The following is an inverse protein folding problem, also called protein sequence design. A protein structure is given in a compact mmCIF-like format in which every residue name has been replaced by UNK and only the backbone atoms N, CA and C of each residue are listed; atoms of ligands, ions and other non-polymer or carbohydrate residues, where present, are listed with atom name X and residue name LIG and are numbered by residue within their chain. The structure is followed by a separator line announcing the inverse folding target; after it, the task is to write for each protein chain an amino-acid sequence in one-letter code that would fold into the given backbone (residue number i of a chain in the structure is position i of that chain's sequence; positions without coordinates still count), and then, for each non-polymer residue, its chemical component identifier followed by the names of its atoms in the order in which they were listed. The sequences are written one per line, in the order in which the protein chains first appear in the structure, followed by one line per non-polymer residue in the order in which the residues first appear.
data_IF_188564380817
#
_entry.id   IF_188564380817
#
_cell.length_a   1.000
_cell.length_b   1.000
_cell.length_c   1.000
_cell.angle_alpha   90.00
_cell.angle_beta   90.00
_cell.angle_gamma   90.00
#
_symmetry.space_group_name_H-M   'P 1'
#
loop_
_entity.id
_entity.type
_entity.pdbx_description
1 polymer ?
#
# COMPACT_ATOMS: atom_id res chain seq x y z
N UNK A 1 12.97 -10.80 -24.79
CA UNK A 1 13.67 -9.38 -24.24
C UNK A 1 12.13 -8.89 -23.36
N UNK A 2 12.12 -9.02 -22.18
CA UNK A 2 11.16 -8.94 -21.11
C UNK A 2 11.07 -6.98 -21.05
N UNK A 3 10.08 -6.07 -21.33
CA UNK A 3 10.64 -4.87 -21.49
C UNK A 3 11.23 -4.34 -20.19
N UNK A 4 11.69 -3.14 -20.71
CA UNK A 4 12.35 -2.25 -19.60
C UNK A 4 11.35 -2.08 -18.39
N UNK A 5 11.79 -1.96 -16.92
CA UNK A 5 10.94 -1.90 -16.22
C UNK A 5 9.62 -0.70 -16.11
N UNK A 6 8.94 -1.48 -15.94
CA UNK A 6 7.50 -0.16 -16.10
C UNK A 6 7.51 0.43 -14.94
N UNK A 7 7.52 1.89 -14.84
CA UNK A 7 7.46 2.59 -13.65
C UNK A 7 5.95 2.33 -13.06
N UNK A 8 6.16 1.80 -11.70
CA UNK A 8 5.06 1.91 -10.89
C UNK A 8 4.43 2.87 -10.94
N UNK A 9 2.70 2.55 -11.11
CA UNK A 9 1.71 3.65 -10.90
C UNK A 9 1.45 3.84 -9.40
N UNK A 10 1.41 4.55 -8.65
CA UNK A 10 0.58 4.77 -7.41
C UNK A 10 -0.67 5.23 -7.21
N UNK A 11 -1.45 4.86 -6.58
CA UNK A 11 -3.17 5.79 -6.78
C UNK A 11 -3.25 5.41 -5.10
N UNK A 12 -3.53 6.84 -4.84
CA UNK A 12 -3.54 7.20 -3.42
C UNK A 12 -5.05 7.79 -3.13
N UNK A 13 -5.98 6.99 -3.13
CA UNK A 13 -7.27 7.50 -3.38
C UNK A 13 -7.65 8.67 -2.36
N UNK A 14 -9.01 9.39 -2.50
CA UNK A 14 -9.30 10.35 -1.61
C UNK A 14 -9.61 9.89 -0.29
N UNK A 15 -10.34 8.99 -0.11
CA UNK A 15 -10.30 8.62 1.38
C UNK A 15 -9.24 7.77 2.31
N UNK A 16 -7.71 7.11 1.60
CA UNK A 16 -6.58 6.80 2.18
C UNK A 16 -5.80 8.42 2.29
N UNK A 17 -5.86 9.81 1.34
CA UNK A 17 -5.43 10.97 1.99
C UNK A 17 -6.17 11.69 2.66
N UNK A 18 -7.13 11.74 3.32
CA UNK A 18 -7.93 11.69 4.79
C UNK A 18 -7.10 11.19 6.03
N UNK A 19 -7.55 9.85 5.88
CA UNK A 19 -6.44 9.24 6.84
C UNK A 19 -5.13 9.57 6.83
N UNK A 20 -4.30 9.83 5.80
CA UNK A 20 -2.72 10.06 5.80
C UNK A 20 -3.31 11.54 6.34
N UNK A 21 -3.24 12.07 6.01
CA UNK A 21 -2.98 13.22 6.87
C UNK A 21 -3.87 13.80 8.14
N UNK A 22 -4.71 13.08 8.45
CA UNK A 22 -5.30 12.92 9.94
C UNK A 22 -4.48 12.43 10.90
N UNK A 23 -3.53 11.66 10.27
CA UNK A 23 -2.38 11.12 10.97
C UNK A 23 -0.95 11.94 11.41
N UNK A 24 -1.22 13.22 10.56
CA UNK A 24 -0.19 14.00 10.64
C UNK A 24 1.34 13.95 9.52
N UNK A 25 1.12 12.88 9.01
CA UNK A 25 1.53 12.48 7.78
C UNK A 25 1.71 13.61 6.60
N UNK A 26 2.89 14.11 5.81
CA UNK A 26 2.93 14.67 4.49
C UNK A 26 2.99 14.21 3.30
N UNK A 27 2.84 15.06 2.82
CA UNK A 27 3.21 14.30 1.16
C UNK A 27 4.90 13.83 0.84
N UNK A 28 5.63 14.97 1.57
CA UNK A 28 6.73 13.88 1.38
C UNK A 28 6.80 12.78 2.12
N UNK A 29 6.26 12.49 3.31
CA UNK A 29 6.11 10.89 4.02
C UNK A 29 5.36 10.04 2.87
N UNK A 30 4.76 10.63 1.62
CA UNK A 30 4.03 9.63 0.44
C UNK A 30 5.20 9.39 -0.34
N UNK A 31 5.86 10.02 -0.71
CA UNK A 31 6.94 10.38 -1.43
C UNK A 31 8.23 9.23 -1.41
N UNK A 32 8.47 9.23 -0.15
CA UNK A 32 9.30 8.28 0.30
C UNK A 32 8.38 7.35 0.44
N UNK A 33 7.47 6.18 1.17
CA UNK A 33 6.65 5.60 0.96
C UNK A 33 6.76 5.03 -0.41
N UNK A 34 6.41 5.62 -1.48
CA UNK A 34 6.86 6.04 -2.77
C UNK A 34 7.69 5.04 -3.56
N UNK A 35 9.14 5.60 -3.08
CA UNK A 35 10.16 5.60 -3.46
C UNK A 35 10.58 3.83 -2.93
N UNK A 36 10.16 4.02 -1.51
CA UNK A 36 11.05 2.64 -1.02
C UNK A 36 9.85 1.65 -1.64
N UNK A 37 8.90 1.73 -2.06
CA UNK A 37 7.89 0.71 -2.79
C UNK A 37 9.09 0.17 -3.82
N UNK A 38 9.15 1.30 -4.81
CA UNK A 38 9.95 1.36 -5.71
C UNK A 38 11.27 0.43 -5.97
N UNK A 39 11.95 1.13 -4.87
CA UNK A 39 13.41 0.55 -4.72
C UNK A 39 13.07 -1.11 -4.16
N UNK A 40 12.04 -1.27 -3.61
CA UNK A 40 11.91 -2.83 -2.86
C UNK A 40 11.64 -3.44 -3.61
N UNK A 41 10.81 -3.17 -4.87
CA UNK A 41 10.34 -3.84 -6.31
C UNK A 41 11.12 -4.26 -7.20
N UNK A 42 12.31 -3.22 -7.47
CA UNK A 42 13.22 -3.32 -7.97
C UNK A 42 14.47 -4.52 -7.66
N UNK A 43 14.44 -4.15 -6.48
CA UNK A 43 15.44 -5.40 -5.40
C UNK A 43 15.08 -6.64 -5.25
N UNK A 44 13.84 -6.91 -5.57
CA UNK A 44 12.92 -7.80 -4.95
C UNK A 44 13.63 -8.88 -4.36
N UNK A 45 13.52 -9.96 -3.27
CA UNK A 45 13.90 -11.06 -3.85
C UNK A 45 12.87 -12.20 -4.60
N UNK A 46 13.59 -13.32 -5.13
CA UNK A 46 13.24 -13.92 -6.36
C UNK A 46 11.94 -14.99 -5.69
N UNK A 47 11.96 -15.04 -4.11
CA UNK A 47 11.27 -15.73 -3.71
C UNK A 47 10.14 -14.85 -2.78
N UNK A 48 10.06 -13.84 -3.27
CA UNK A 48 8.96 -13.02 -2.63
C UNK A 48 7.31 -13.58 -3.12
N UNK A 49 6.70 -13.88 -1.86
CA UNK A 49 5.28 -13.68 -2.20
C UNK A 49 4.46 -12.93 -2.48
N UNK A 50 4.62 -11.92 -2.35
CA UNK A 50 3.59 -10.64 -2.44
C UNK A 50 4.22 -10.19 -4.86
N UNK A 51 4.68 -11.42 -4.91
CA UNK A 51 4.92 -10.80 -6.77
C UNK A 51 5.96 -9.84 -6.52
N UNK A 52 6.98 -9.24 -5.48
CA UNK A 52 7.93 -8.62 -5.22
C UNK A 52 7.73 -6.75 -4.59
N UNK A 53 7.07 -6.94 -4.25
CA UNK A 53 6.08 -6.00 -3.36
C UNK A 53 6.50 -5.81 -1.84
N UNK A 54 6.91 -4.65 -0.94
CA UNK A 54 7.04 -4.85 0.29
C UNK A 54 5.83 -5.07 1.51
N UNK A 55 6.14 -5.82 2.48
CA UNK A 55 4.63 -6.16 3.47
C UNK A 55 4.43 -7.76 3.13
N UNK A 56 3.05 -8.42 3.82
CA UNK A 56 2.74 -9.11 3.74
C UNK A 56 1.60 -9.77 3.74
N UNK A 57 1.07 -10.70 2.85
CA UNK A 57 -0.33 -10.79 1.84
C UNK A 57 -1.06 -10.64 3.29
N UNK A 58 -2.72 -10.60 3.34
CA UNK A 58 -3.23 -10.81 4.32
C UNK A 58 -4.40 -11.33 3.81
N UNK A 59 -4.64 -12.90 4.15
CA UNK A 59 -5.54 -14.00 4.18
C UNK A 59 -7.01 -13.47 3.84
N UNK A 60 -7.78 -13.98 2.67
CA UNK A 60 -9.11 -13.70 2.79
C UNK A 60 -9.59 -12.76 2.21
N UNK A 61 -8.44 -11.75 1.77
CA UNK A 61 -8.40 -10.33 1.04
C UNK A 61 -8.73 -10.32 -0.28
N UNK A 62 -8.09 -11.68 -0.89
CA UNK A 62 -8.33 -11.31 -2.84
C UNK A 62 -6.91 -10.61 -2.54
N UNK A 63 -5.92 -10.41 -1.80
CA UNK A 63 -4.77 -10.19 -2.24
C UNK A 63 -3.81 -8.82 -1.58
N UNK A 64 -4.90 -8.48 -0.83
CA UNK A 64 -4.78 -6.86 0.22
C UNK A 64 -2.56 -7.69 1.15
N UNK A 65 -1.86 -6.48 0.87
CA UNK A 65 -0.42 -6.46 1.00
C UNK A 65 -0.49 -5.54 2.65
N UNK A 66 -0.14 -5.93 4.05
CA UNK A 66 0.42 -5.23 4.73
C UNK A 66 1.44 -4.97 5.08
N UNK A 67 1.70 -4.04 4.78
CA UNK A 67 3.02 -2.72 5.01
C UNK A 67 3.18 -2.22 6.36
N UNK A 68 4.04 -2.26 7.17
CA UNK A 68 4.68 -1.59 8.15
C UNK A 68 5.53 -0.42 7.98
N UNK A 69 4.99 0.95 8.03
CA UNK A 69 5.45 2.04 7.57
C UNK A 69 6.07 2.92 9.14
N UNK A 70 6.91 3.74 8.99
CA UNK A 70 7.51 4.78 9.79
C UNK A 70 7.58 5.87 8.96
N UNK A 71 7.49 7.01 9.94
CA UNK A 71 8.12 8.37 9.38
C UNK A 71 8.95 8.47 9.52
N UNK A 72 9.85 9.00 8.40
CA UNK A 72 11.33 9.42 8.76
C UNK A 72 11.42 10.55 9.53
N UNK A 73 10.67 11.74 9.03
CA UNK A 73 10.76 12.92 9.86
C UNK A 73 10.59 12.98 11.59
N UNK A 74 10.41 12.17 11.95
CA UNK A 74 10.17 12.12 13.68
C UNK A 74 11.12 11.71 14.59
N UNK A 75 12.27 13.41 14.45
CA UNK A 75 13.40 13.62 15.23
C UNK A 75 12.91 14.16 16.25
N UNK A 76 11.19 14.01 16.99
CA UNK A 76 10.95 14.04 18.36
C UNK A 76 10.50 12.68 19.07
N UNK A 77 11.29 11.64 19.48
CA UNK A 77 11.21 10.76 20.01
C UNK A 77 10.12 9.80 19.99
N UNK A 78 8.96 9.71 18.94
CA UNK A 78 7.87 9.14 18.96
C UNK A 78 8.19 8.70 17.48
N UNK A 79 8.70 7.56 16.95
CA UNK A 79 8.26 7.46 15.84
C UNK A 79 7.16 6.91 15.97
N UNK A 80 6.07 7.28 14.49
CA UNK A 80 4.60 6.95 14.44
C UNK A 80 4.83 5.49 13.51
N UNK A 81 4.62 4.59 14.18
CA UNK A 81 4.63 2.96 13.88
C UNK A 81 3.50 2.91 13.19
N UNK A 82 2.80 2.88 11.68
CA UNK A 82 1.65 3.09 11.00
C UNK A 82 0.96 1.89 10.00
N UNK A 83 0.46 0.84 10.19
CA UNK A 83 0.10 0.33 8.86
C UNK A 83 -1.09 0.48 7.93
N UNK A 84 -0.59 0.20 6.44
CA UNK A 84 -0.70 0.48 5.20
C UNK A 84 -1.40 -0.56 4.97
N UNK A 85 -2.28 -0.53 4.29
CA UNK A 85 -2.97 -1.93 3.51
C UNK A 85 -2.99 -1.26 1.88
N UNK A 86 -2.53 -1.99 0.85
CA UNK A 86 -2.59 -1.62 -0.47
C UNK A 86 -2.65 -3.13 -1.51
N UNK A 87 -2.68 -3.07 -2.86
CA UNK A 87 -2.83 -4.02 -2.90
C UNK A 87 -2.52 -3.88 -4.89
N UNK A 88 -1.91 -4.93 -5.81
CA UNK A 88 -1.79 -4.82 -6.79
C UNK A 88 -2.65 -4.97 -7.67
N UNK A 89 -2.34 -4.20 -9.08
CA UNK A 89 -3.10 -4.65 -10.31
C UNK A 89 -2.05 -4.56 -11.23
N UNK A 90 -2.94 -5.76 -12.40
CA UNK A 90 -2.47 -6.18 -13.46
C UNK A 90 -1.25 -5.45 -14.72
N UNK A 91 -1.01 -4.27 -14.04
CA UNK A 91 -0.37 -3.23 -14.84
C UNK A 91 0.67 -2.33 -13.62
N UNK A 92 1.02 -2.83 -13.32
CA UNK A 92 2.48 -2.49 -12.17
C UNK A 92 1.71 -1.46 -11.03
N UNK A 93 0.44 -1.07 -11.15
CA UNK A 93 -0.35 0.25 -10.15
C UNK A 93 -0.47 -0.22 -8.88
N UNK A 94 -0.03 0.36 -8.10
CA UNK A 94 0.01 0.11 -6.43
C UNK A 94 -1.04 0.84 -6.38
N UNK A 95 -2.54 0.09 -5.72
CA UNK A 95 -3.39 1.05 -4.73
C UNK A 95 -3.59 1.19 -3.33
N UNK A 96 -3.48 1.62 -2.82
CA UNK A 96 -3.73 1.67 -1.26
C UNK A 96 -5.16 1.90 -0.64
N UNK A 97 -5.34 0.97 0.10
CA UNK A 97 -7.03 1.02 0.57
C UNK A 97 -6.91 1.63 1.98
N UNK A 98 -6.17 1.53 2.57
CA UNK A 98 -6.14 1.76 4.31
C UNK A 98 -4.87 2.24 4.90
N UNK A 99 -5.01 3.24 5.74
CA UNK A 99 -3.69 3.64 7.05
C UNK A 99 -4.39 3.42 8.48
N UNK A 100 -3.62 2.87 9.17
CA UNK A 100 -3.99 3.37 10.72
C UNK A 100 -2.37 3.32 11.57
N UNK A 101 -2.58 3.76 12.78
CA UNK A 101 -1.33 3.74 13.84
C UNK A 101 -1.40 2.40 14.44
N UNK A 102 -0.28 2.35 14.59
CA UNK A 102 0.13 0.68 15.22
C UNK A 102 -1.13 0.61 16.56
N UNK A 103 -1.03 1.39 17.24
CA UNK A 103 -1.47 2.00 19.13
C UNK A 103 -3.19 1.98 18.63
N UNK A 104 -3.60 2.22 17.64
CA UNK A 104 -5.23 2.23 17.35
C UNK A 104 -5.84 0.65 16.62
N UNK A 105 -5.68 0.04 16.20
CA UNK A 105 -5.65 -1.20 15.59
C UNK A 105 -4.38 -2.36 15.71
N UNK A 106 -4.83 -3.26 16.23
CA UNK A 106 -3.95 -4.66 16.08
C UNK A 106 -3.97 -5.44 14.98
N UNK A 107 -5.00 -5.55 14.69
CA UNK A 107 -5.09 -6.64 13.27
C UNK A 107 -6.75 -5.91 12.73
N UNK A 108 -7.15 -6.46 11.81
CA UNK A 108 -7.95 -6.25 10.76
C UNK A 108 -9.18 -7.05 11.41
N UNK A 109 -10.51 -6.68 11.30
CA UNK A 109 -11.54 -7.61 11.36
C UNK A 109 -12.05 -8.34 10.25
N UNK A 110 -12.93 -9.16 10.46
CA UNK A 110 -13.07 -10.26 9.56
C UNK A 110 -13.95 -9.32 8.56
N UNK A 111 -15.06 -8.57 8.95
CA UNK A 111 -15.71 -7.72 8.69
C UNK A 111 -15.00 -7.03 7.80
N UNK A 112 -13.81 -5.93 8.04
CA UNK A 112 -12.79 -5.48 7.44
C UNK A 112 -12.39 -5.56 6.61
N UNK A 113 -12.02 -7.38 6.27
CA UNK A 113 -11.33 -8.10 5.23
C UNK A 113 -11.95 -8.35 4.44
N UNK A 114 -13.51 -8.40 4.61
CA UNK A 114 -14.81 -8.94 3.53
C UNK A 114 -14.54 -7.73 2.99
N UNK A 115 -14.67 -6.63 3.37
CA UNK A 115 -15.15 -5.28 2.60
C UNK A 115 -13.65 -4.83 1.67
N UNK A 116 -12.52 -4.75 2.10
CA UNK A 116 -10.80 -5.18 1.66
C UNK A 116 -11.27 -5.95 0.43
N UNK A 117 -11.88 -7.28 0.37
CA UNK A 117 -11.85 -8.29 -0.73
C UNK A 117 -12.91 -7.87 -1.84
N UNK A 118 -14.23 -6.82 -1.40
CA UNK A 118 -14.95 -6.50 -2.26
C UNK A 118 -14.74 -5.51 -3.00
N UNK A 119 -13.95 -5.00 -2.47
CA UNK A 119 -13.18 -3.61 -3.27
C UNK A 119 -11.98 -4.04 -4.42
N UNK A 120 -11.21 -4.76 -3.76
CA UNK A 120 -9.95 -5.78 -4.65
C UNK A 120 -10.97 -6.08 -5.79
N UNK A 121 -11.83 -6.92 -5.61
CA UNK A 121 -12.98 -7.69 -6.60
C UNK A 121 -13.17 -6.55 -7.55
N UNK A 122 -13.88 -5.56 -7.04
CA UNK A 122 -14.43 -4.17 -7.64
C UNK A 122 -13.51 -4.08 -8.67
N UNK A 123 -12.32 -3.48 -7.78
CA UNK A 123 -10.78 -2.88 -8.82
C UNK A 123 -10.48 -3.61 -9.69
N UNK A 124 -10.31 -4.66 -9.60
CA UNK A 124 -9.97 -5.51 -10.89
C UNK A 124 -10.96 -6.22 -11.94
N UNK A 125 -12.08 -5.70 -12.04
CA UNK A 125 -12.81 -6.00 -13.23
C UNK A 125 -13.41 -4.86 -13.82
N UNK A 126 -13.13 -3.18 -12.75
CA UNK A 126 -13.61 -2.23 -13.35
C UNK A 126 -12.66 -0.87 -13.48
N UNK A 127 -11.11 -1.64 -12.98
CA UNK A 127 -10.13 -0.17 -13.55
C UNK A 127 -9.56 -0.51 -14.45
N UNK A 128 -10.27 1.27 -14.93
CA UNK A 128 -9.93 1.25 -16.54
C UNK A 128 -8.21 2.50 -15.97
N UNK A 129 -7.13 2.55 -16.20
CA UNK A 129 -6.02 2.95 -15.85
C UNK A 129 -6.00 4.66 -16.26
N UNK A 130 -5.90 5.31 -15.19
CA UNK A 130 -6.34 7.10 -15.36
C UNK A 130 -5.77 6.88 -17.12
N UNK A 131 -6.65 7.54 -17.91
CA UNK A 131 -6.04 8.14 -19.50
C UNK A 131 -5.04 9.37 -19.19
N UNK A 132 -3.96 9.29 -19.35
CA UNK A 132 -3.15 10.53 -19.66
C UNK A 132 -3.68 11.59 -19.68
#
# INVERSE_FOLDING_TARGET
MLPINPELKFVFPKPFNRLWHHLGLTDSDKSNLAAYISEYYQNAPINSRTNGFPGNLIQGTGGAIKLRFEQESSHRGKSGSYRIIYFTLVQETVYFLTIYAKKDQANLTDEQKQKIQQTIHHLRHNYRSPKE
#
